data_IF_745957170058
#
_entry.id   IF_745957170058
#
_cell.length_a   1.000
_cell.length_b   1.000
_cell.length_c   1.000
_cell.angle_alpha   90.00
_cell.angle_beta   90.00
_cell.angle_gamma   90.00
#
_symmetry.space_group_name_H-M   'P 1'
#
loop_
_entity.id
_entity.type
_entity.pdbx_description
1 polymer ?
#
# COMPACT_ATOMS: atom_id res chain seq x y z
N UNK A 1 27.37 3.17 -12.09
CA UNK A 1 26.98 3.17 -10.01
C UNK A 1 25.44 3.91 -10.51
N UNK A 2 24.18 3.48 -10.15
CA UNK A 2 23.71 2.20 -9.99
C UNK A 2 22.20 1.53 -10.77
N UNK A 3 22.28 0.79 -11.67
CA UNK A 3 21.39 -0.54 -11.32
C UNK A 3 19.53 0.00 -11.61
N UNK A 4 19.55 -0.03 -12.76
CA UNK A 4 18.37 -0.35 -13.32
C UNK A 4 17.51 -1.77 -12.48
N UNK A 5 16.65 -0.78 -11.78
CA UNK A 5 15.45 -1.44 -11.10
C UNK A 5 14.38 -0.98 -11.95
N UNK A 6 14.71 -1.85 -13.35
CA UNK A 6 13.21 -2.18 -13.77
C UNK A 6 12.52 -3.17 -13.30
N UNK A 7 10.99 -2.72 -12.90
CA UNK A 7 10.33 -3.63 -12.32
C UNK A 7 8.95 -2.99 -11.70
N UNK A 8 8.50 -2.00 -12.43
CA UNK A 8 6.92 -1.60 -12.34
C UNK A 8 6.28 -0.95 -11.38
N UNK A 9 7.54 -0.17 -10.10
CA UNK A 9 7.13 -0.11 -8.79
C UNK A 9 7.58 1.38 -9.23
N UNK A 10 6.89 2.34 -8.03
CA UNK A 10 7.01 3.24 -8.17
C UNK A 10 7.27 3.84 -6.74
N UNK A 11 8.83 4.01 -6.76
CA UNK A 11 9.38 4.16 -4.63
C UNK A 11 8.96 5.17 -4.86
N UNK A 12 8.22 6.36 -3.30
CA UNK A 12 7.71 7.36 -3.55
C UNK A 12 8.01 7.62 -1.73
N UNK A 13 8.61 9.02 -1.69
CA UNK A 13 8.74 9.59 -0.42
C UNK A 13 7.59 9.95 0.43
N UNK A 14 7.30 8.97 1.69
CA UNK A 14 5.83 9.68 2.42
C UNK A 14 6.23 9.37 3.67
N UNK A 15 5.85 10.57 4.49
CA UNK A 15 6.31 10.59 5.89
C UNK A 15 7.61 11.00 6.61
N UNK A 16 8.70 11.31 5.70
CA UNK A 16 9.88 11.05 6.15
C UNK A 16 10.63 9.73 5.78
N UNK A 17 9.94 8.87 5.16
CA UNK A 17 9.99 7.55 4.87
C UNK A 17 10.05 6.81 3.92
N UNK A 18 10.58 6.56 2.72
CA UNK A 18 10.73 5.79 1.45
C UNK A 18 9.58 4.30 1.51
N UNK A 19 8.88 4.51 0.61
CA UNK A 19 7.83 3.64 0.18
C UNK A 19 8.09 2.74 -1.15
N UNK A 20 7.62 1.75 -1.43
CA UNK A 20 8.16 0.99 -2.36
C UNK A 20 6.27 1.25 -2.63
N UNK A 21 6.07 1.37 -3.63
CA UNK A 21 4.65 1.32 -4.28
C UNK A 21 4.67 0.26 -5.55
N UNK A 22 3.34 -0.87 -5.95
CA UNK A 22 3.26 -1.19 -6.82
C UNK A 22 2.05 -1.40 -7.16
N UNK A 23 1.12 -1.30 -8.75
CA UNK A 23 -0.02 -1.73 -9.27
C UNK A 23 0.32 -3.15 -9.00
N UNK A 24 -1.19 -2.88 -8.66
CA UNK A 24 -1.75 -4.72 -8.87
C UNK A 24 -3.20 -4.43 -9.58
N UNK A 25 -2.93 -5.36 -10.92
CA UNK A 25 -3.95 -5.65 -12.12
C UNK A 25 -5.18 -6.17 -10.91
N UNK A 26 -6.46 -6.36 -11.54
CA UNK A 26 -7.78 -6.75 -10.80
C UNK A 26 -7.16 -8.28 -10.74
N UNK A 27 -6.51 -8.57 -11.77
CA UNK A 27 -6.44 -10.33 -12.08
C UNK A 27 -5.48 -10.83 -11.22
N UNK A 28 -4.63 -10.23 -10.66
CA UNK A 28 -3.79 -10.58 -9.46
C UNK A 28 -4.46 -10.73 -8.17
N UNK A 29 -5.43 -10.13 -8.55
CA UNK A 29 -6.14 -10.11 -6.71
C UNK A 29 -7.93 -10.81 -6.82
N UNK A 30 -7.99 -11.48 -8.24
CA UNK A 30 -9.27 -12.50 -7.78
C UNK A 30 -9.38 -13.22 -6.76
N UNK A 31 -10.75 -13.11 -6.20
CA UNK A 31 -10.70 -14.16 -5.15
C UNK A 31 -10.42 -13.72 -4.06
N UNK A 32 -9.72 -12.48 -3.57
CA UNK A 32 -8.87 -11.73 -2.70
C UNK A 32 -9.77 -10.48 -2.11
N UNK A 33 -9.79 -10.06 -0.98
CA UNK A 33 -10.51 -8.61 -0.82
C UNK A 33 -9.66 -8.17 0.33
N UNK A 34 -9.16 -6.76 0.28
CA UNK A 34 -8.36 -6.24 0.90
C UNK A 34 -8.50 -4.65 1.70
N UNK A 35 -8.65 -4.39 2.75
CA UNK A 35 -9.15 -2.94 3.52
C UNK A 35 -8.02 -1.96 3.11
N UNK A 36 -8.69 -0.89 2.33
CA UNK A 36 -7.50 0.05 2.47
C UNK A 36 -7.58 1.14 3.63
N UNK A 37 -6.59 1.43 3.83
CA UNK A 37 -6.37 2.11 4.92
C UNK A 37 -6.40 3.97 4.42
N UNK A 38 -6.65 4.50 3.96
CA UNK A 38 -6.89 5.60 3.74
C UNK A 38 -8.54 6.40 3.69
N UNK A 39 -8.83 4.85 3.34
CA UNK A 39 -10.58 5.12 3.57
C UNK A 39 -11.94 4.15 4.12
N UNK A 40 -10.85 3.69 4.98
CA UNK A 40 -11.18 1.67 5.76
C UNK A 40 -12.28 1.19 5.07
N UNK A 41 -12.40 1.33 3.78
CA UNK A 41 -12.96 0.36 2.64
C UNK A 41 -12.59 -0.37 1.93
N UNK A 42 -13.14 -1.55 1.92
CA UNK A 42 -12.84 -2.73 0.66
C UNK A 42 -12.47 -3.18 -0.92
N UNK A 43 -11.49 -2.90 -0.80
CA UNK A 43 -11.01 -3.15 -2.56
C UNK A 43 -11.43 -4.70 -2.42
N UNK A 44 -12.54 -4.94 -3.99
CA UNK A 44 -13.50 -5.76 -4.41
C UNK A 44 -12.34 -6.63 -4.85
N UNK A 45 -12.36 -8.44 -4.95
CA UNK A 45 -11.54 -8.82 -5.96
C UNK A 45 -11.84 -8.47 -7.63
N UNK A 46 -10.66 -8.27 -8.34
CA UNK A 46 -10.68 -7.84 -9.72
C UNK A 46 -11.07 -6.68 -9.50
N UNK A 47 -10.33 -5.45 -8.66
CA UNK A 47 -10.12 -4.39 -8.70
C UNK A 47 -9.16 -3.73 -8.73
N UNK A 48 -7.97 -2.87 -10.13
CA UNK A 48 -6.92 -2.37 -9.81
C UNK A 48 -6.68 -1.99 -8.27
N UNK A 49 -5.85 -2.05 -7.88
CA UNK A 49 -5.15 -1.55 -6.86
C UNK A 49 -3.91 -1.12 -6.71
N UNK A 50 -3.38 -0.48 -5.68
CA UNK A 50 -1.92 -0.38 -5.53
C UNK A 50 -1.42 -1.36 -4.46
N UNK A 51 -0.47 -2.05 -4.39
CA UNK A 51 0.40 -2.33 -2.71
C UNK A 51 1.45 -0.98 -2.93
N UNK A 52 1.75 -0.41 -1.04
CA UNK A 52 2.78 0.38 -0.84
C UNK A 52 3.32 -0.67 0.24
N UNK A 53 4.83 -0.20 0.81
CA UNK A 53 5.37 -0.92 1.56
C UNK A 53 6.48 -0.57 2.12
N UNK A 54 7.14 0.04 3.14
CA UNK A 54 8.09 0.82 3.74
C UNK A 54 8.52 -0.01 3.25
N UNK A 55 9.94 0.78 2.62
CA UNK A 55 11.50 -0.37 2.49
C UNK A 55 11.99 -0.91 3.17
N UNK A 56 12.00 -0.21 4.54
CA UNK A 56 12.97 -0.66 5.81
C UNK A 56 11.98 -1.73 6.51
N UNK A 57 10.76 -1.33 6.63
CA UNK A 57 9.55 -2.20 7.23
C UNK A 57 9.45 -3.70 6.76
N UNK A 58 9.87 -4.36 5.35
CA UNK A 58 9.75 -5.81 4.84
C UNK A 58 8.71 -5.55 3.93
N UNK A 59 8.35 -6.79 2.94
CA UNK A 59 7.83 -7.02 2.17
C UNK A 59 6.28 -7.84 2.94
N UNK A 60 6.64 -7.76 4.21
CA UNK A 60 5.24 -8.21 5.44
C UNK A 60 3.91 -7.15 5.50
N UNK A 61 4.64 -5.98 6.02
CA UNK A 61 3.63 -4.85 6.38
C UNK A 61 3.08 -4.16 5.14
N UNK A 62 2.89 -5.00 3.88
CA UNK A 62 2.13 -4.67 2.16
C UNK A 62 0.36 -4.01 2.74
N UNK A 63 0.88 -2.91 2.48
CA UNK A 63 -0.74 -2.10 2.37
C UNK A 63 -1.28 -2.40 1.36
N UNK A 64 -2.91 -2.33 0.50
CA UNK A 64 -3.73 -2.43 -0.21
C UNK A 64 -4.10 -0.72 -0.41
N UNK A 65 -3.94 -0.01 -1.50
CA UNK A 65 -5.02 1.39 -1.57
C UNK A 65 -5.43 1.30 -2.86
N UNK A 66 -6.67 1.56 -2.42
CA UNK A 66 -7.30 2.64 -4.28
C UNK A 66 -6.61 3.58 -4.39
N UNK A 67 -6.03 2.69 -5.91
CA UNK A 67 -5.32 4.26 -6.58
C UNK A 67 -5.87 5.59 -6.32
N UNK A 68 -7.03 6.09 -6.39
CA UNK A 68 -7.32 7.42 -5.68
C UNK A 68 -7.10 7.70 -4.00
N UNK A 69 -6.58 6.63 -3.19
CA UNK A 69 -5.98 6.82 -2.03
C UNK A 69 -5.07 7.04 -1.89
N UNK A 70 -4.19 6.26 -2.57
CA UNK A 70 -2.79 6.20 -2.53
C UNK A 70 -2.40 7.99 -2.94
N UNK A 71 -3.17 8.21 -4.17
CA UNK A 71 -2.90 9.56 -4.79
C UNK A 71 -3.54 10.83 -3.78
N UNK A 72 -4.37 10.28 -2.99
CA UNK A 72 -4.12 11.34 -1.90
C UNK A 72 -3.65 10.91 -0.65
N UNK A 73 -3.05 10.28 -0.58
CA UNK A 73 -2.87 9.74 0.77
C UNK A 73 -2.38 10.86 1.73
N UNK A 74 -1.55 11.55 1.15
CA UNK A 74 -1.51 12.98 1.93
C UNK A 74 -2.39 13.87 3.14
N UNK A 75 -3.58 13.91 2.11
CA UNK A 75 -4.74 14.31 2.59
C UNK A 75 -5.95 13.00 3.32
N UNK A 76 -5.96 12.04 2.76
CA UNK A 76 -6.66 11.28 3.12
C UNK A 76 -6.42 9.86 4.09
N UNK A 77 -5.13 9.77 4.06
CA UNK A 77 -4.49 9.05 5.78
C UNK A 77 -4.54 9.26 6.52
N UNK A 78 -6.24 9.20 7.71
CA UNK A 78 -6.18 9.03 8.57
C UNK A 78 -4.75 9.33 9.37
N UNK A 79 -4.06 10.31 9.88
CA UNK A 79 -2.37 9.87 11.04
C UNK A 79 -3.09 8.28 11.81
N UNK A 80 -4.17 7.98 11.82
CA UNK A 80 -4.69 7.12 12.63
C UNK A 80 -4.34 5.57 12.24
N UNK A 81 -3.42 5.02 11.95
CA UNK A 81 -2.71 3.74 12.44
C UNK A 81 -1.67 3.68 13.46
N UNK A 82 -1.24 4.31 14.59
CA UNK A 82 -0.69 4.10 15.20
C UNK A 82 -0.93 2.77 16.32
N UNK A 83 -2.09 2.46 16.32
CA UNK A 83 -2.35 1.25 16.82
C UNK A 83 -3.10 0.37 16.23
N UNK A 84 -2.54 -0.44 15.66
CA UNK A 84 -3.46 -2.08 15.83
C UNK A 84 -1.89 -3.02 15.36
N UNK A 85 -1.17 -3.05 16.70
CA UNK A 85 -0.44 -4.13 16.81
C UNK A 85 -0.41 -3.86 17.90
N UNK A 86 -1.84 -4.50 18.43
CA UNK A 86 -1.74 -4.84 20.12
C UNK A 86 -1.71 -6.47 19.91
N UNK A 87 -0.73 -6.91 21.11
CA UNK A 87 -0.37 -8.31 21.36
C UNK A 87 -0.91 -9.23 21.82
N UNK A 88 -1.84 -9.90 20.86
CA UNK A 88 -2.63 -10.79 21.36
C UNK A 88 -1.60 -11.92 22.57
N UNK A 89 -2.14 -12.03 23.66
CA UNK A 89 -1.88 -12.77 25.02
C UNK A 89 -2.32 -14.39 24.68
#
# INVERSE_FOLDING_TARGET
>A
MGERYGGGGATESWQDEEWSVRPVSGASAAGKRYRCPGCDQEIPSGVPHLVAWPEFGGIDDRRHWHKACWNAKDRRTTRVQRSRNAPRY
#
